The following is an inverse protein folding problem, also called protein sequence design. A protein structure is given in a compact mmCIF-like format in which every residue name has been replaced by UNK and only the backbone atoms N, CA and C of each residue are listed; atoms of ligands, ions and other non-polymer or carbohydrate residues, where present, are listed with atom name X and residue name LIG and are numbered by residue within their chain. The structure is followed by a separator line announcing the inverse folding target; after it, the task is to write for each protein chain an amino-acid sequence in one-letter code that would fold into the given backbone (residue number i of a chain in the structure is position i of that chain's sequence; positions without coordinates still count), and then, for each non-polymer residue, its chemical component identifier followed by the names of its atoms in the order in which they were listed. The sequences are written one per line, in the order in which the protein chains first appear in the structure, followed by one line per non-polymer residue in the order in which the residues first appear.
data_IF_791907441438
#
_entry.id   IF_791907441438
#
_cell.length_a   1.000
_cell.length_b   1.000
_cell.length_c   1.000
_cell.angle_alpha   90.00
_cell.angle_beta   90.00
_cell.angle_gamma   90.00
#
_symmetry.space_group_name_H-M   'P 1'
#
loop_
_entity.id
_entity.type
_entity.pdbx_description
1 polymer ?
#
# COMPACT_ATOMS: atom_id res chain seq x y z
N UNK A 1 11.17 31.34 10.33
CA UNK A 1 11.91 32.92 10.26
C UNK A 1 11.26 33.80 11.95
N UNK A 2 11.44 34.28 12.08
CA UNK A 2 11.44 34.75 13.40
C UNK A 2 10.67 36.48 12.87
N UNK A 3 9.47 36.18 12.16
CA UNK A 3 8.90 37.35 11.82
C UNK A 3 8.08 37.82 13.13
N UNK A 4 8.21 39.22 13.16
CA UNK A 4 7.63 39.86 14.42
C UNK A 4 6.04 39.52 14.22
N UNK A 5 5.69 40.07 15.22
CA UNK A 5 3.83 40.26 15.99
C UNK A 5 3.33 41.03 14.78
N UNK A 6 3.65 41.94 13.57
CA UNK A 6 2.67 42.23 12.54
C UNK A 6 3.34 42.81 11.74
N UNK A 7 4.43 41.35 10.92
CA UNK A 7 4.59 41.34 9.78
C UNK A 7 4.13 40.24 9.22
N UNK A 8 4.02 40.58 7.86
CA UNK A 8 3.19 38.98 7.32
C UNK A 8 4.14 38.03 7.24
N UNK A 9 3.83 36.92 8.09
CA UNK A 9 4.82 35.35 7.59
C UNK A 9 4.25 34.54 6.86
N UNK A 10 5.33 34.60 5.78
CA UNK A 10 5.17 33.41 4.37
C UNK A 10 5.72 32.36 5.09
N UNK A 11 4.61 30.83 4.70
CA UNK A 11 5.53 29.69 4.93
C UNK A 11 5.59 29.34 3.60
N UNK A 12 6.71 29.12 3.03
CA UNK A 12 6.80 28.19 2.26
C UNK A 12 7.48 27.00 1.98
N UNK A 13 7.08 25.83 1.64
CA UNK A 13 7.07 24.30 1.73
C UNK A 13 7.28 24.02 0.29
N UNK A 14 8.57 23.19 0.16
CA UNK A 14 8.75 22.72 -1.29
C UNK A 14 8.97 20.99 -1.04
N UNK A 15 8.21 20.29 -1.97
CA UNK A 15 7.93 18.84 -1.90
C UNK A 15 8.74 18.02 -3.55
N UNK A 16 9.63 17.66 -3.25
CA UNK A 16 10.23 17.32 -4.63
C UNK A 16 10.21 15.00 -4.49
N UNK A 17 9.58 15.18 -5.35
CA UNK A 17 9.43 13.35 -5.85
C UNK A 17 10.70 13.24 -6.85
N UNK A 18 11.58 12.09 -5.86
CA UNK A 18 12.45 11.67 -6.85
C UNK A 18 12.47 10.27 -7.35
N UNK A 19 12.18 9.56 -8.64
CA UNK A 19 11.48 8.98 -9.11
C UNK A 19 12.28 8.01 -9.12
N UNK A 20 13.59 7.94 -8.78
CA UNK A 20 14.09 6.68 -7.85
C UNK A 20 13.01 5.96 -6.84
N UNK A 21 13.45 7.26 -5.97
CA UNK A 21 12.46 6.69 -4.67
C UNK A 21 11.08 6.48 -4.65
N UNK A 22 10.28 7.20 -5.43
CA UNK A 22 8.87 7.19 -5.50
C UNK A 22 8.56 6.76 -6.81
N UNK A 23 8.27 6.23 -8.19
CA UNK A 23 7.73 6.56 -8.94
C UNK A 23 6.33 6.68 -9.63
N UNK A 24 6.01 7.55 -10.61
CA UNK A 24 4.83 8.02 -11.05
C UNK A 24 3.85 7.04 -10.89
N UNK A 25 2.60 7.48 -10.25
CA UNK A 25 1.64 6.40 -10.25
C UNK A 25 0.96 6.10 -11.39
N UNK A 26 1.15 7.00 -12.77
CA UNK A 26 0.88 6.55 -14.06
C UNK A 26 2.19 6.78 -14.64
N UNK A 27 2.00 5.93 -15.70
CA UNK A 27 3.09 5.02 -16.54
C UNK A 27 3.08 6.47 -17.57
N UNK A 28 1.87 7.35 -17.91
CA UNK A 28 2.03 8.32 -18.97
C UNK A 28 1.68 9.64 -18.10
N UNK A 29 2.45 10.23 -16.84
CA UNK A 29 2.54 11.38 -16.47
C UNK A 29 3.87 11.90 -17.09
N UNK A 30 3.10 12.45 -18.16
CA UNK A 30 4.34 13.44 -18.87
C UNK A 30 3.99 14.44 -18.42
N UNK A 31 4.84 15.86 -18.28
CA UNK A 31 5.02 17.28 -18.03
C UNK A 31 3.69 17.64 -19.00
N UNK A 32 2.96 18.28 -18.38
CA UNK A 32 2.02 19.04 -19.29
C UNK A 32 0.82 18.27 -19.85
N UNK A 33 0.58 16.82 -19.72
CA UNK A 33 -0.84 16.00 -19.77
C UNK A 33 -1.71 15.90 -18.78
N UNK A 34 -2.78 16.40 -19.09
CA UNK A 34 -3.89 15.96 -17.48
C UNK A 34 -4.71 14.28 -18.37
N UNK A 35 -4.13 13.65 -16.72
CA UNK A 35 -4.97 12.46 -16.70
C UNK A 35 -6.60 12.13 -17.30
N UNK A 36 -7.03 11.46 -17.95
CA UNK A 36 -7.94 11.25 -18.63
C UNK A 36 -8.94 10.74 -17.39
N UNK A 37 -10.49 11.17 -17.12
CA UNK A 37 -11.57 11.31 -16.30
C UNK A 37 -11.26 9.89 -15.59
N UNK A 38 -11.00 8.73 -16.48
CA UNK A 38 -11.20 7.11 -16.28
C UNK A 38 -9.74 7.23 -15.01
N UNK A 39 -8.73 7.45 -15.59
CA UNK A 39 -7.31 7.46 -14.86
C UNK A 39 -7.86 8.50 -13.48
N UNK A 40 -7.94 9.47 -13.51
CA UNK A 40 -8.75 10.46 -12.40
C UNK A 40 -9.47 9.36 -11.21
N UNK A 41 -10.44 9.02 -11.85
CA UNK A 41 -11.20 7.84 -10.92
C UNK A 41 -10.44 6.80 -10.59
N UNK A 42 -9.53 6.26 -11.35
CA UNK A 42 -8.95 5.22 -10.96
C UNK A 42 -7.51 5.85 -9.81
N UNK A 43 -7.10 6.83 -9.50
CA UNK A 43 -6.24 7.45 -9.10
C UNK A 43 -7.42 7.53 -7.35
N UNK A 44 -8.78 8.13 -7.71
CA UNK A 44 -9.17 7.95 -6.51
C UNK A 44 -9.72 6.73 -5.88
N UNK A 45 -10.02 5.94 -6.68
CA UNK A 45 -10.15 4.41 -6.36
C UNK A 45 -9.28 3.48 -5.67
N UNK A 46 -7.90 3.60 -6.07
CA UNK A 46 -6.79 3.62 -5.33
C UNK A 46 -6.35 3.78 -4.67
N UNK A 47 -6.47 5.23 -4.09
CA UNK A 47 -6.36 5.64 -2.72
C UNK A 47 -7.58 5.85 -1.67
N UNK A 48 -8.50 5.51 -2.31
CA UNK A 48 -9.61 5.21 -1.31
C UNK A 48 -9.49 3.78 -0.33
N UNK A 49 -8.85 2.66 -1.18
CA UNK A 49 -7.94 1.90 -1.14
C UNK A 49 -7.37 1.52 -0.27
N UNK A 50 -6.33 2.06 -0.13
CA UNK A 50 -4.97 2.31 -0.23
C UNK A 50 -5.20 3.16 1.36
N UNK A 51 -6.03 3.83 1.88
CA UNK A 51 -6.15 4.60 2.79
C UNK A 51 -7.43 4.30 3.35
N UNK A 52 -7.96 3.15 3.52
CA UNK A 52 -8.91 1.86 3.98
C UNK A 52 -8.81 2.31 5.72
N UNK A 53 -7.52 2.32 6.33
CA UNK A 53 -7.89 3.05 7.82
C UNK A 53 -8.30 4.14 8.25
N UNK A 54 -8.28 4.79 7.49
CA UNK A 54 -8.03 6.22 7.85
C UNK A 54 -9.68 7.01 7.35
N UNK A 55 -10.50 6.07 5.98
CA UNK A 55 -11.56 6.07 5.19
C UNK A 55 -12.32 4.27 5.53
N UNK A 56 -12.73 4.29 6.16
CA UNK A 56 -13.50 3.13 5.97
C UNK A 56 -14.58 2.78 5.08
N UNK A 57 -14.04 2.55 3.49
CA UNK A 57 -15.59 1.75 3.00
C UNK A 57 -16.32 0.54 3.57
N UNK A 58 -17.38 0.86 3.14
CA UNK A 58 -18.25 -0.37 3.56
C UNK A 58 -18.03 -1.56 2.36
N UNK A 59 -18.05 -3.10 2.33
CA UNK A 59 -17.46 -4.06 1.70
C UNK A 59 -18.43 -3.72 0.19
N UNK A 60 -19.14 -3.25 -0.05
CA UNK A 60 -20.05 -2.78 -1.14
C UNK A 60 -19.17 -1.80 -2.06
N UNK A 61 -18.75 -0.62 -1.19
CA UNK A 61 -17.80 0.32 -1.85
C UNK A 61 -16.40 -0.20 -2.05
N UNK A 62 -15.66 -0.76 -1.09
CA UNK A 62 -14.48 -1.52 -1.73
C UNK A 62 -14.83 -2.51 -3.08
N UNK A 63 -15.46 -2.98 -3.10
CA UNK A 63 -15.72 -3.94 -4.52
C UNK A 63 -16.09 -2.92 -5.47
N UNK A 64 -16.51 -1.87 -5.51
CA UNK A 64 -16.75 -0.45 -6.82
C UNK A 64 -15.39 -0.10 -7.00
N UNK A 65 -14.73 0.59 -5.57
CA UNK A 65 -13.39 0.85 -5.77
C UNK A 65 -12.80 0.26 -6.96
N UNK A 66 -13.00 -1.10 -6.04
CA UNK A 66 -11.35 -2.07 -7.15
C UNK A 66 -11.95 -2.55 -8.21
N UNK A 67 -13.34 -2.56 -8.55
CA UNK A 67 -13.62 -2.78 -10.15
C UNK A 67 -13.26 -1.35 -11.02
N UNK A 68 -13.55 -0.36 -10.55
CA UNK A 68 -12.97 1.10 -10.98
C UNK A 68 -11.49 0.90 -11.46
N UNK A 69 -11.06 0.56 -10.13
CA UNK A 69 -9.31 0.41 -10.71
C UNK A 69 -8.83 -0.44 -11.69
N UNK A 70 -9.38 -1.41 -11.65
CA UNK A 70 -9.02 -3.05 -12.50
C UNK A 70 -9.19 -2.22 -13.94
N UNK A 71 -10.61 -1.52 -13.82
CA UNK A 71 -10.71 -1.43 -15.60
C UNK A 71 -9.54 -0.29 -16.28
N UNK A 72 -8.56 -0.14 -15.31
CA UNK A 72 -7.68 1.56 -15.83
C UNK A 72 -5.93 1.00 -15.51
N UNK A 73 -6.43 -0.33 -14.70
CA UNK A 73 -4.71 -0.29 -14.23
C UNK A 73 -4.20 -0.45 -14.65
N UNK A 74 -3.61 -0.92 -16.41
CA UNK A 74 -2.84 -0.58 -17.00
C UNK A 74 -2.30 0.28 -17.11
N UNK A 75 -3.19 1.40 -17.16
CA UNK A 75 -2.22 2.85 -17.23
C UNK A 75 -1.46 3.46 -15.89
N UNK A 76 -1.23 2.29 -14.92
CA UNK A 76 -0.96 2.60 -13.38
C UNK A 76 0.85 1.75 -13.32
N UNK A 77 1.61 2.75 -12.95
CA UNK A 77 2.95 1.75 -12.48
C UNK A 77 2.76 0.76 -11.52
N UNK A 78 3.50 -0.45 -12.11
CA UNK A 78 3.25 -2.17 -11.27
C UNK A 78 2.96 -1.65 -9.95
N UNK A 79 4.28 -0.82 -9.57
CA UNK A 79 4.67 -0.93 -7.74
C UNK A 79 2.79 -0.34 -7.44
N UNK A 80 2.77 0.38 -8.00
CA UNK A 80 1.38 0.97 -7.42
C UNK A 80 0.52 0.17 -7.56
N UNK A 81 0.18 -0.39 -8.51
CA UNK A 81 -1.16 -1.35 -8.80
C UNK A 81 -0.72 -2.63 -7.51
N UNK A 82 0.66 -3.19 -7.66
CA UNK A 82 0.63 -4.09 -6.00
C UNK A 82 0.33 -3.82 -4.72
N UNK A 83 0.84 -2.29 -4.79
CA UNK A 83 0.46 -1.73 -3.41
C UNK A 83 -1.18 -1.76 -3.12
N UNK A 84 -2.09 -1.52 -4.15
CA UNK A 84 -2.98 -1.31 -4.38
C UNK A 84 -4.07 -2.31 -3.73
N UNK A 85 -3.44 -3.14 -4.88
CA UNK A 85 -4.07 -4.94 -4.52
C UNK A 85 -3.66 -5.88 -3.28
N UNK A 86 -2.44 -5.23 -2.39
CA UNK A 86 -2.04 -5.60 -1.11
C UNK A 86 -3.19 -4.60 -0.10
N UNK A 87 -3.51 -3.22 -0.26
CA UNK A 87 -4.16 -2.77 0.86
C UNK A 87 -5.69 -2.74 0.50
N UNK A 88 -6.35 -3.44 -0.46
CA UNK A 88 -7.50 -3.77 -0.83
C UNK A 88 -7.78 -5.53 0.19
N UNK A 89 -6.79 -6.28 0.03
CA UNK A 89 -7.17 -7.27 0.40
C UNK A 89 -6.80 -7.55 2.09
N UNK A 90 -6.01 -6.62 2.56
CA UNK A 90 -5.91 -6.01 3.76
C UNK A 90 -7.36 -5.71 4.24
N UNK A 91 -7.65 -4.84 3.76
CA UNK A 91 -9.42 -3.84 4.00
C UNK A 91 -10.53 -4.85 4.09
N UNK A 92 -10.35 -5.98 2.88
CA UNK A 92 -11.40 -6.67 3.03
C UNK A 92 -11.09 -7.80 4.40
N UNK A 93 -9.83 -8.77 4.41
CA UNK A 93 -9.52 -9.66 5.87
C UNK A 93 -9.65 -8.78 6.96
N UNK A 94 -10.19 -7.51 7.13
CA UNK A 94 -10.34 -6.73 8.38
C UNK A 94 -11.85 -6.53 8.69
N UNK A 95 -12.61 -6.52 7.80
CA UNK A 95 -13.71 -6.51 7.85
C UNK A 95 -14.79 -7.66 7.73
N UNK A 96 -14.61 -8.39 8.84
CA UNK A 96 -15.11 -9.15 9.54
C UNK A 96 -14.63 -10.79 8.98
N UNK A 97 -14.63 -11.78 9.83
CA UNK A 97 -14.74 -12.78 9.87
C UNK A 97 -16.43 -13.48 9.78
N UNK A 98 -17.21 -12.76 9.14
CA UNK A 98 -17.96 -13.34 8.53
C UNK A 98 -18.31 -13.85 7.15
N UNK A 99 -18.23 -14.85 7.05
CA UNK A 99 -18.63 -15.76 5.75
C UNK A 99 -19.33 -14.54 4.41
N UNK A 100 -18.87 -13.69 4.09
CA UNK A 100 -18.84 -13.40 2.47
C UNK A 100 -18.25 -13.92 1.61
N UNK A 101 -18.66 -15.44 1.15
CA UNK A 101 -17.28 -15.90 -0.17
C UNK A 101 -16.84 -15.26 -1.20
N UNK A 102 -17.89 -14.23 -1.32
CA UNK A 102 -17.22 -13.63 -2.47
C UNK A 102 -15.70 -12.51 -2.31
N UNK A 103 -15.83 -12.04 -1.43
CA UNK A 103 -15.21 -11.32 -1.09
C UNK A 103 -13.99 -11.65 -0.58
N UNK A 104 -13.59 -12.99 0.12
CA UNK A 104 -12.78 -13.78 0.21
C UNK A 104 -12.28 -14.37 -0.98
N UNK A 105 -13.07 -14.88 -2.14
CA UNK A 105 -12.38 -14.78 -3.45
C UNK A 105 -11.90 -14.23 -4.42
N UNK A 106 -12.31 -12.62 -4.24
CA UNK A 106 -11.63 -11.83 -4.90
C UNK A 106 -10.45 -11.02 -4.23
N UNK A 107 -10.34 -11.34 -2.99
CA UNK A 107 -9.21 -10.89 -2.42
C UNK A 107 -8.06 -12.45 -2.33
N UNK A 108 -8.54 -13.58 -2.45
CA UNK A 108 -7.67 -14.57 -3.22
C UNK A 108 -6.92 -14.52 -4.56
N UNK A 109 -7.93 -14.24 -5.17
CA UNK A 109 -7.55 -13.54 -6.86
C UNK A 109 -6.50 -12.79 -6.70
N UNK A 110 -6.63 -11.72 -6.07
CA UNK A 110 -6.08 -10.48 -5.85
C UNK A 110 -4.48 -11.03 -5.18
N UNK A 111 -4.60 -11.89 -4.26
CA UNK A 111 -3.41 -12.35 -3.66
C UNK A 111 -2.05 -13.40 -4.78
N UNK A 112 -3.59 -14.38 -5.43
CA UNK A 112 -2.71 -15.03 -6.85
C UNK A 112 -2.21 -13.99 -8.01
N UNK A 113 -2.46 -13.51 -8.11
CA UNK A 113 -2.28 -12.62 -9.48
C UNK A 113 -0.66 -11.73 -8.81
N UNK A 114 -1.00 -11.20 -7.70
CA UNK A 114 0.66 -10.54 -6.36
C UNK A 114 1.28 -11.95 -6.53
N UNK A 115 0.74 -13.20 -6.07
CA UNK A 115 1.80 -14.76 -5.13
C UNK A 115 3.15 -14.66 -6.38
N UNK A 116 2.79 -14.61 -7.80
CA UNK A 116 4.14 -14.87 -8.68
C UNK A 116 5.42 -13.81 -8.79
N UNK A 117 5.19 -12.33 -8.07
CA UNK A 117 5.96 -11.39 -7.54
C UNK A 117 6.11 -11.04 -6.16
N UNK A 118 6.30 -12.07 -5.29
CA UNK A 118 6.11 -11.74 -4.10
C UNK A 118 7.37 -12.27 -3.18
N UNK A 119 8.06 -13.22 -4.31
CA UNK A 119 9.33 -13.78 -3.73
C UNK A 119 10.98 -13.35 -3.95
N UNK A 120 10.72 -12.28 -4.76
CA UNK A 120 11.60 -11.25 -4.64
C UNK A 120 11.80 -9.91 -4.39
N UNK A 121 11.46 -9.28 -3.26
CA UNK A 121 11.54 -8.17 -2.65
C UNK A 121 11.74 -7.70 -1.19
N UNK A 122 10.92 -8.62 -0.69
CA UNK A 122 10.81 -8.50 0.81
C UNK A 122 11.76 -9.47 1.39
N UNK A 123 13.02 -9.28 1.82
CA UNK A 123 14.42 -9.45 1.94
C UNK A 123 13.98 -8.68 3.63
N UNK A 124 13.29 -9.21 4.24
CA UNK A 124 13.92 -9.16 5.50
C UNK A 124 14.55 -8.07 6.77
N UNK A 125 13.93 -6.85 6.63
CA UNK A 125 14.61 -5.93 7.49
C UNK A 125 13.24 -6.01 8.80
N UNK A 126 13.67 -6.73 10.01
CA UNK A 126 14.01 -6.48 11.25
C UNK A 126 13.30 -7.40 12.10
N UNK A 127 13.53 -8.50 12.01
CA UNK A 127 13.53 -9.53 13.07
C UNK A 127 14.15 -9.02 14.33
N UNK A 128 13.64 -7.99 14.99
CA UNK A 128 13.54 -7.39 16.43
C UNK A 128 13.38 -8.60 17.40
N UNK A 129 14.02 -9.18 18.36
CA UNK A 129 14.54 -10.39 19.57
C UNK A 129 13.53 -10.59 20.25
N UNK A 130 13.27 -11.62 20.26
CA UNK A 130 12.34 -12.08 21.47
C UNK A 130 13.14 -12.97 22.23
N UNK A 131 13.93 -13.26 23.60
CA UNK A 131 14.13 -14.00 24.45
C UNK A 131 13.79 -15.14 24.48
N UNK A 132 14.23 -16.39 24.93
CA UNK A 132 13.93 -17.54 25.40
C UNK A 132 14.93 -18.46 25.85
N UNK A 133 15.27 -18.61 27.02
CA UNK A 133 16.01 -19.52 27.84
C UNK A 133 15.86 -20.63 27.57
N UNK A 134 16.61 -21.73 27.53
CA UNK A 134 16.01 -23.27 28.17
C UNK A 134 17.22 -23.84 28.20
N UNK A 135 17.94 -24.35 29.34
CA UNK A 135 19.16 -25.16 29.29
C UNK A 135 19.09 -26.50 28.66
N UNK A 136 20.04 -27.22 28.36
CA UNK A 136 20.78 -28.34 28.58
C UNK A 136 21.70 -28.88 28.10
N UNK A 137 22.74 -29.00 28.72
CA UNK A 137 23.74 -30.09 28.39
C UNK A 137 25.25 -30.20 28.16
N UNK A 138 26.06 -30.15 29.57
CA UNK A 138 27.25 -30.69 30.10
C UNK A 138 28.19 -31.11 29.13
N UNK A 139 29.15 -30.25 29.43
CA UNK A 139 30.55 -31.83 29.36
C UNK A 139 32.02 -30.61 30.40
N UNK A 140 31.70 -31.76 31.51
CA UNK A 140 32.89 -31.38 32.62
C UNK A 140 34.73 -31.37 31.38
N UNK A 141 35.21 -31.07 32.04
CA UNK A 141 36.94 -31.00 32.16
C UNK A 141 37.49 -30.45 33.03
N UNK A 142 37.59 -31.59 34.09
CA UNK A 142 39.24 -31.06 35.17
C UNK A 142 40.37 -30.43 34.51
N UNK A 143 41.32 -29.66 35.33
CA UNK A 143 41.65 -29.82 36.70
C UNK A 143 42.15 -28.54 36.35
#
# INVERSE_FOLDING_TARGET
GDGGKDGPRINLSFGFADPEFEPAYLLNARRGTIPTVAERAGLIAGQMISYHERFPPSKAELRVLKQIFDNVKSSFHETYVKKVNFEYTNATLRGDAESDDEGVENALDAMLDNASDFEDDFEDEGSIGGDSDDEVGAKKRKR
#
